data_IF_190206024737
#
_entry.id   IF_190206024737
#
_cell.length_a   1.000
_cell.length_b   1.000
_cell.length_c   1.000
_cell.angle_alpha   90.00
_cell.angle_beta   90.00
_cell.angle_gamma   90.00
#
_symmetry.space_group_name_H-M   'P 1'
#
loop_
_entity.id
_entity.type
_entity.pdbx_description
1 polymer ?
#
# COMPACT_ATOMS: atom_id res chain seq x y z
N UNK A 1 34.03 7.45 -22.88
CA UNK A 1 32.91 8.20 -23.46
C UNK A 1 32.79 9.85 -23.31
N UNK A 2 33.67 10.67 -23.41
CA UNK A 2 33.56 12.46 -23.49
C UNK A 2 31.64 12.59 -24.05
N UNK A 3 31.17 13.07 -22.94
CA UNK A 3 29.55 13.32 -23.13
C UNK A 3 30.07 14.95 -23.07
N UNK A 4 29.59 15.26 -24.17
CA UNK A 4 29.35 16.58 -24.78
C UNK A 4 28.05 17.41 -24.22
N UNK A 5 28.85 18.63 -24.32
CA UNK A 5 27.91 19.57 -23.47
C UNK A 5 26.31 19.53 -24.32
N UNK A 6 26.77 19.22 -25.80
CA UNK A 6 25.24 19.28 -26.58
C UNK A 6 24.65 17.80 -25.59
N UNK A 7 25.12 17.01 -25.85
CA UNK A 7 24.57 15.55 -25.87
C UNK A 7 24.10 15.78 -23.83
N UNK A 8 24.31 16.09 -23.14
CA UNK A 8 23.77 16.60 -21.72
C UNK A 8 22.39 17.83 -22.05
N UNK A 9 23.19 18.55 -22.89
CA UNK A 9 21.69 19.34 -23.09
C UNK A 9 20.07 19.04 -23.92
N UNK A 10 20.66 17.76 -24.68
CA UNK A 10 19.54 17.17 -25.99
C UNK A 10 19.00 16.32 -24.38
N UNK A 11 19.76 16.10 -23.60
CA UNK A 11 19.05 14.62 -22.26
C UNK A 11 18.06 15.52 -21.36
N UNK A 12 18.66 16.85 -20.98
CA UNK A 12 17.90 17.67 -20.48
C UNK A 12 16.72 18.26 -20.44
N UNK A 13 16.28 18.61 -22.00
CA UNK A 13 15.22 18.71 -22.82
C UNK A 13 14.58 17.33 -22.73
N UNK A 14 14.76 16.77 -23.15
CA UNK A 14 14.28 14.67 -23.08
C UNK A 14 13.59 14.55 -21.52
N UNK A 15 14.06 14.82 -20.61
CA UNK A 15 13.75 14.79 -19.45
C UNK A 15 12.76 15.77 -18.80
N UNK A 16 12.98 17.02 -19.37
CA UNK A 16 11.74 17.72 -19.20
C UNK A 16 10.21 17.74 -19.34
N UNK A 17 10.74 17.15 -20.89
CA UNK A 17 9.44 16.65 -21.44
C UNK A 17 8.79 15.54 -20.83
N UNK A 18 9.62 14.09 -20.52
CA UNK A 18 9.00 13.27 -19.67
C UNK A 18 8.00 13.72 -18.35
N UNK A 19 8.93 14.88 -17.62
CA UNK A 19 8.64 14.97 -16.47
C UNK A 19 7.27 16.24 -16.10
N UNK A 20 7.16 16.61 -17.69
CA UNK A 20 5.83 17.27 -18.09
C UNK A 20 4.29 16.23 -18.03
N UNK A 21 4.77 15.40 -18.88
CA UNK A 21 3.67 14.71 -18.90
C UNK A 21 3.53 13.29 -18.29
N UNK A 22 3.96 12.92 -16.84
CA UNK A 22 3.71 12.83 -15.80
C UNK A 22 2.59 13.09 -14.69
N UNK A 23 2.44 14.10 -14.97
CA UNK A 23 1.32 15.05 -14.14
C UNK A 23 -0.19 14.33 -15.05
N UNK A 24 0.12 14.64 -16.26
CA UNK A 24 -1.21 14.22 -16.90
C UNK A 24 -1.64 12.76 -17.00
N UNK A 25 -0.45 11.90 -17.44
CA UNK A 25 -1.05 10.41 -16.39
C UNK A 25 -1.42 10.16 -15.34
N UNK A 26 -0.98 11.04 -14.45
CA UNK A 26 -1.20 10.53 -13.41
C UNK A 26 -2.40 11.12 -12.85
N UNK A 27 -3.07 12.48 -13.33
CA UNK A 27 -4.55 12.37 -13.47
C UNK A 27 -5.13 11.75 -14.17
N UNK A 28 -5.27 11.12 -15.49
CA UNK A 28 -6.26 9.94 -15.73
C UNK A 28 -6.16 8.98 -14.95
N UNK A 29 -4.76 8.05 -14.56
CA UNK A 29 -5.51 7.30 -13.63
C UNK A 29 -6.35 7.66 -12.35
N UNK A 30 -6.13 8.87 -11.44
CA UNK A 30 -7.05 9.18 -10.51
C UNK A 30 -8.48 9.12 -10.92
N UNK A 31 -9.15 9.45 -11.84
CA UNK A 31 -10.53 9.66 -12.63
C UNK A 31 -10.89 8.50 -12.87
N UNK A 32 -9.94 7.61 -13.23
CA UNK A 32 -10.77 6.11 -13.58
C UNK A 32 -10.94 5.59 -12.37
N UNK A 33 -10.30 6.07 -11.04
CA UNK A 33 -10.51 5.48 -9.64
C UNK A 33 -11.73 5.87 -8.90
N UNK A 34 -11.86 6.95 -9.27
CA UNK A 34 -13.46 7.47 -8.79
C UNK A 34 -14.76 7.26 -9.37
N UNK A 35 -14.47 7.13 -10.78
CA UNK A 35 -15.81 6.54 -11.92
C UNK A 35 -16.03 5.11 -11.69
N UNK A 36 -15.47 4.41 -11.19
CA UNK A 36 -15.84 2.88 -11.25
C UNK A 36 -16.83 2.76 -9.37
N UNK A 37 -16.80 3.56 -8.92
CA UNK A 37 -16.88 3.53 -7.63
C UNK A 37 -18.75 3.96 -7.07
N UNK A 38 -19.01 4.39 -7.73
CA UNK A 38 -20.84 4.71 -7.74
C UNK A 38 -21.83 3.93 -7.80
N UNK A 39 -21.84 2.67 -8.36
CA UNK A 39 -22.25 2.03 -9.13
C UNK A 39 -23.00 0.36 -8.38
N UNK A 40 -22.69 -0.13 -7.67
CA UNK A 40 -22.62 -1.42 -6.86
C UNK A 40 -21.93 -1.68 -5.62
N UNK A 41 -22.23 -0.26 -4.58
CA UNK A 41 -22.09 -0.58 -3.29
C UNK A 41 -23.50 -0.73 -2.60
N UNK A 42 -23.99 -2.09 -2.39
CA UNK A 42 -24.59 -2.29 -1.36
C UNK A 42 -25.18 -3.42 -0.86
N UNK A 43 -24.48 -4.75 -1.82
CA UNK A 43 -24.82 -6.26 -1.43
C UNK A 43 -23.90 -6.86 -2.30
N UNK A 44 -22.33 -6.64 -2.96
CA UNK A 44 -21.56 -7.05 -3.07
C UNK A 44 -20.44 -6.94 -2.44
N UNK A 45 -20.78 -6.59 -1.58
CA UNK A 45 -19.06 -5.50 -1.01
C UNK A 45 -18.09 -6.52 -0.11
N UNK A 46 -18.93 -7.80 0.64
CA UNK A 46 -17.72 -8.57 1.51
C UNK A 46 -16.96 -9.34 0.55
N UNK A 47 -17.34 -10.03 -0.76
CA UNK A 47 -16.49 -10.85 -1.25
C UNK A 47 -15.39 -10.19 -1.87
N UNK A 48 -15.76 -8.87 -2.59
CA UNK A 48 -14.90 -7.74 -2.62
C UNK A 48 -13.68 -7.64 -2.34
N UNK A 49 -13.67 -7.26 -1.03
CA UNK A 49 -12.96 -7.13 0.22
C UNK A 49 -12.13 -8.08 0.24
N UNK A 50 -12.46 -9.55 0.79
CA UNK A 50 -11.71 -10.57 0.39
C UNK A 50 -10.70 -10.94 -0.54
N UNK A 51 -11.28 -10.54 -1.33
CA UNK A 51 -10.23 -10.58 -2.86
C UNK A 51 -9.45 -9.58 -2.95
N UNK A 52 -9.88 -8.22 -2.59
CA UNK A 52 -8.54 -7.41 -2.43
C UNK A 52 -7.53 -7.56 -1.35
N UNK A 53 -8.27 -7.87 0.24
CA UNK A 53 -7.02 -8.34 0.45
C UNK A 53 -6.22 -9.62 0.67
N UNK A 54 -6.60 -10.52 -0.40
CA UNK A 54 -6.06 -11.82 -0.87
C UNK A 54 -4.97 -11.13 -1.91
N UNK A 55 -5.61 -10.10 -2.85
CA UNK A 55 -4.88 -9.93 -3.57
C UNK A 55 -3.65 -8.79 -3.31
N UNK A 56 -3.51 -8.23 -2.08
CA UNK A 56 -2.61 -7.55 -1.14
C UNK A 56 -1.63 -8.40 -1.08
N UNK A 57 -2.21 -9.27 0.11
CA UNK A 57 -1.03 -10.42 0.55
C UNK A 57 -0.26 -11.05 -0.58
N UNK A 58 -0.66 -11.47 -1.44
CA UNK A 58 -0.24 -11.72 -2.76
C UNK A 58 1.60 -10.69 -3.19
N UNK A 59 0.61 -9.46 -3.38
CA UNK A 59 1.59 -8.64 -3.85
C UNK A 59 2.36 -8.23 -2.68
N UNK A 60 2.41 -8.36 -1.64
CA UNK A 60 3.06 -8.05 -0.32
C UNK A 60 4.00 -9.08 -0.05
N UNK A 61 3.80 -10.41 -0.69
CA UNK A 61 4.63 -11.77 -0.61
C UNK A 61 4.22 -12.26 0.76
N UNK A 62 2.81 -12.25 1.62
CA UNK A 62 2.94 -12.25 2.91
C UNK A 62 1.44 -13.35 2.46
N UNK A 63 1.34 -14.10 1.27
CA UNK A 63 0.25 -14.63 0.84
C UNK A 63 0.14 -15.92 2.00
N UNK A 64 1.20 -16.68 2.36
CA UNK A 64 1.57 -17.78 3.44
C UNK A 64 1.73 -17.26 4.66
N UNK A 65 2.11 -16.49 5.26
CA UNK A 65 1.56 -15.82 6.36
C UNK A 65 0.85 -16.33 7.28
N UNK A 66 0.45 -17.31 8.08
CA UNK A 66 -0.47 -17.64 9.13
C UNK A 66 -0.23 -16.31 10.35
N UNK A 67 -1.23 -15.36 10.87
CA UNK A 67 -0.96 -14.38 12.02
C UNK A 67 -0.50 -15.30 12.91
N UNK A 68 0.37 -14.72 13.67
CA UNK A 68 1.40 -15.48 14.67
C UNK A 68 0.06 -15.14 16.33
N UNK A 69 -0.05 -16.71 17.03
CA UNK A 69 -0.87 -16.37 18.25
C UNK A 69 -0.94 -14.91 18.70
N UNK A 70 -1.81 -14.33 19.44
CA UNK A 70 -1.66 -12.87 20.16
C UNK A 70 -0.48 -13.08 21.37
N UNK A 71 -0.81 -14.16 21.91
CA UNK A 71 0.63 -14.59 22.82
C UNK A 71 2.22 -14.20 22.36
N UNK A 72 2.26 -14.48 21.85
CA UNK A 72 3.00 -14.63 20.63
C UNK A 72 3.67 -13.50 20.00
N UNK A 73 2.41 -12.80 19.64
CA UNK A 73 2.48 -11.06 19.27
C UNK A 73 3.00 -10.63 20.11
N UNK A 74 2.63 -10.32 21.26
CA UNK A 74 2.94 -9.56 22.90
C UNK A 74 4.74 -9.83 22.68
N UNK A 75 4.81 -11.25 22.99
CA UNK A 75 5.82 -11.27 23.31
C UNK A 75 6.81 -10.67 22.38
N UNK A 76 6.57 -10.72 20.85
CA UNK A 76 7.75 -10.27 19.43
C UNK A 76 7.21 -8.67 19.74
N UNK A 77 6.59 -8.39 20.10
CA UNK A 77 6.36 -6.68 20.23
C UNK A 77 7.29 -5.97 21.36
N UNK A 78 7.68 -6.82 22.90
CA UNK A 78 8.13 -6.45 23.75
C UNK A 78 9.61 -6.84 23.57
N UNK A 79 9.91 -8.09 22.46
CA UNK A 79 11.38 -8.50 22.54
C UNK A 79 11.84 -7.37 21.34
N UNK A 80 10.76 -6.17 20.62
CA UNK A 80 11.53 -5.31 19.80
C UNK A 80 10.93 -3.87 20.11
N UNK A 81 10.85 -4.09 21.55
CA UNK A 81 10.65 -2.81 22.57
C UNK A 81 9.43 -1.87 21.94
N UNK A 82 8.86 -2.46 21.29
CA UNK A 82 7.39 -1.86 20.99
C UNK A 82 6.43 -2.37 21.92
N UNK A 83 6.13 -1.03 22.81
CA UNK A 83 4.72 -1.35 23.66
C UNK A 83 3.13 -0.51 23.18
N UNK A 84 2.35 -1.58 23.23
CA UNK A 84 1.31 -1.63 22.40
C UNK A 84 0.35 -0.64 22.94
N UNK A 85 0.85 0.18 24.00
CA UNK A 85 0.30 1.80 24.78
C UNK A 85 1.02 2.75 24.12
N UNK A 86 1.98 2.82 23.21
CA UNK A 86 2.75 3.80 23.30
C UNK A 86 2.72 4.00 21.56
N UNK A 87 1.47 3.36 20.77
CA UNK A 87 0.98 3.63 19.92
C UNK A 87 -0.14 2.91 18.88
N UNK A 88 -1.48 3.70 18.70
CA UNK A 88 -2.22 3.53 18.35
C UNK A 88 -2.67 2.45 17.58
N UNK A 89 -1.56 2.40 16.40
CA UNK A 89 -1.88 0.72 15.15
C UNK A 89 -1.24 -0.11 16.27
N UNK A 90 -0.56 0.18 16.84
CA UNK A 90 -0.06 -1.53 17.85
C UNK A 90 -1.23 -1.97 18.69
N UNK A 91 -1.84 -0.57 19.58
CA UNK A 91 -3.23 -1.11 20.34
C UNK A 91 -3.98 -1.63 19.38
N UNK A 92 -4.41 -1.15 18.06
CA UNK A 92 -5.50 -1.49 17.57
C UNK A 92 -5.55 -2.70 16.66
N UNK A 93 -4.19 -3.34 16.72
CA UNK A 93 -3.79 -4.79 15.87
C UNK A 93 -4.43 -5.87 17.40
N UNK A 94 -3.92 -5.18 18.40
CA UNK A 94 -4.42 -6.36 19.71
C UNK A 94 -5.65 -6.30 19.85
N UNK A 95 -6.56 -5.01 19.94
CA UNK A 95 -7.77 -4.64 20.47
C UNK A 95 -8.31 -5.42 19.35
N UNK A 96 -8.07 -5.35 18.07
CA UNK A 96 -9.31 -6.05 16.82
C UNK A 96 -8.53 -7.59 17.27
N UNK A 97 -7.60 -8.11 17.47
CA UNK A 97 -7.93 -9.65 17.80
C UNK A 97 -8.50 -10.34 19.07
N UNK A 98 -8.49 -9.23 19.79
CA UNK A 98 -9.11 -9.93 21.41
C UNK A 98 -10.64 -10.00 21.01
N UNK A 99 -11.10 -9.27 20.14
CA UNK A 99 -12.47 -9.04 18.95
C UNK A 99 -12.72 -10.48 19.38
N UNK A 100 -11.75 -11.43 18.27
CA UNK A 100 -12.31 -12.71 17.76
C UNK A 100 -11.89 -14.15 18.39
N UNK A 101 -11.12 -13.70 19.92
CA UNK A 101 -11.26 -14.54 20.83
C UNK A 101 -12.30 -14.87 21.74
#
# INVERSE_FOLDING_TARGET
>A
MIETLETLAKRLIRLEKVVAEVPLRLSETVDISKSVDMRKRKTEDKQSEAQALKKMREHLGIAHIELMPLEELRKSMARHGIRAEDNEFSRGIIEEREKYR
#
